data_IF_402315071793
#
_entry.id   IF_402315071793
#
_cell.length_a   1.000
_cell.length_b   1.000
_cell.length_c   1.000
_cell.angle_alpha   90.00
_cell.angle_beta   90.00
_cell.angle_gamma   90.00
#
_symmetry.space_group_name_H-M   'P 1'
#
loop_
_entity.id
_entity.type
_entity.pdbx_description
1 polymer ?
#
# COMPACT_ATOMS: atom_id res chain seq x y z
N UNK A 1 46.52 8.65 24.58
CA UNK A 1 45.57 7.72 23.28
C UNK A 1 44.98 7.17 23.22
N UNK A 2 44.70 6.52 24.91
CA UNK A 2 43.60 5.56 25.45
C UNK A 2 42.35 6.28 25.34
N UNK A 3 42.49 7.83 25.83
CA UNK A 3 40.99 8.09 26.06
C UNK A 3 40.53 8.54 24.87
N UNK A 4 40.97 8.78 23.68
CA UNK A 4 40.77 9.29 22.07
C UNK A 4 40.20 7.79 21.89
N UNK A 5 40.68 7.02 22.07
CA UNK A 5 40.24 5.50 21.68
C UNK A 5 38.61 5.35 21.91
N UNK A 6 38.59 5.62 23.54
CA UNK A 6 37.42 5.62 24.52
C UNK A 6 36.46 6.35 23.65
N UNK A 7 36.51 7.79 23.48
CA UNK A 7 35.58 8.38 22.49
C UNK A 7 35.29 7.54 21.26
N UNK A 8 36.17 7.84 20.80
CA UNK A 8 36.09 7.29 18.77
C UNK A 8 35.00 6.14 19.02
N UNK A 9 35.17 4.91 19.93
CA UNK A 9 34.27 3.93 20.24
C UNK A 9 33.22 3.77 20.72
N UNK A 10 33.05 4.92 21.78
CA UNK A 10 31.35 5.66 21.85
C UNK A 10 30.56 5.93 21.15
N UNK A 11 31.45 6.99 20.17
CA UNK A 11 30.74 7.99 18.92
C UNK A 11 30.21 6.69 17.37
N UNK A 12 31.35 5.69 17.56
CA UNK A 12 31.15 4.52 16.74
C UNK A 12 29.28 3.92 17.11
N UNK A 13 29.20 3.13 18.43
CA UNK A 13 28.53 2.55 18.79
C UNK A 13 27.03 3.56 18.96
N UNK A 14 27.24 4.49 19.13
CA UNK A 14 25.75 5.49 18.81
C UNK A 14 25.86 5.58 17.55
N UNK A 15 26.67 6.17 16.35
CA UNK A 15 26.12 5.53 14.39
C UNK A 15 25.86 4.72 14.82
N UNK A 16 26.19 3.56 14.99
CA UNK A 16 25.29 2.55 14.41
C UNK A 16 24.01 1.52 15.25
N UNK A 17 23.92 2.19 16.17
CA UNK A 17 22.58 2.52 16.72
C UNK A 17 21.83 3.26 15.84
N UNK A 18 22.01 4.67 15.80
CA UNK A 18 21.78 5.70 14.61
C UNK A 18 20.90 4.66 13.33
N UNK A 19 21.75 4.79 12.74
CA UNK A 19 21.82 3.99 11.31
C UNK A 19 20.40 2.91 11.44
N UNK A 20 20.89 1.95 12.54
CA UNK A 20 19.86 1.15 12.69
C UNK A 20 17.88 1.40 12.88
N UNK A 21 18.18 2.56 13.59
CA UNK A 21 17.04 3.21 14.05
C UNK A 21 16.26 4.00 12.58
N UNK A 22 16.77 4.57 11.94
CA UNK A 22 16.16 5.64 10.58
C UNK A 22 15.17 4.70 10.02
N UNK A 23 15.71 3.52 9.20
CA UNK A 23 14.25 2.83 8.57
C UNK A 23 13.22 2.39 9.04
N UNK A 24 13.08 1.71 10.97
CA UNK A 24 11.84 1.54 11.47
C UNK A 24 11.59 2.62 12.06
N UNK A 25 11.83 4.00 11.94
CA UNK A 25 11.68 5.21 12.24
C UNK A 25 10.82 5.61 10.91
N UNK A 26 10.96 5.59 9.83
CA UNK A 26 10.46 6.21 8.36
C UNK A 26 9.59 5.48 8.37
N UNK A 27 9.24 4.13 8.46
CA UNK A 27 7.71 3.18 8.55
C UNK A 27 7.53 3.69 9.35
N UNK A 28 7.26 3.63 10.62
CA UNK A 28 6.76 3.99 11.66
C UNK A 28 6.46 5.80 11.72
N UNK A 29 6.68 6.64 10.76
CA UNK A 29 5.92 8.03 10.89
C UNK A 29 5.26 7.93 9.66
N UNK A 30 5.04 7.26 8.52
CA UNK A 30 4.48 6.48 7.19
C UNK A 30 3.18 5.86 7.75
N UNK A 31 3.42 5.00 8.54
CA UNK A 31 2.10 4.23 9.01
C UNK A 31 1.23 5.05 10.07
N UNK A 32 1.81 5.86 10.75
CA UNK A 32 1.11 6.67 11.35
C UNK A 32 0.23 7.71 10.71
N UNK A 33 0.54 8.07 9.37
CA UNK A 33 -0.33 8.79 8.15
C UNK A 33 -1.38 8.02 8.01
N UNK A 34 -0.68 6.88 7.21
CA UNK A 34 -1.80 5.33 7.24
C UNK A 34 -2.99 5.17 8.53
N UNK A 35 -2.40 5.31 9.74
CA UNK A 35 -3.47 5.15 10.68
C UNK A 35 -4.20 6.66 10.98
N UNK A 36 -3.95 7.65 10.12
CA UNK A 36 -4.99 8.83 10.58
C UNK A 36 -6.28 8.52 9.50
N UNK A 37 -5.47 8.52 8.18
CA UNK A 37 -6.54 8.16 6.93
C UNK A 37 -7.55 7.10 7.45
N UNK A 38 -6.77 5.75 7.91
CA UNK A 38 -8.07 4.56 8.66
C UNK A 38 -8.92 5.34 9.50
N UNK A 39 -8.36 5.94 10.73
CA UNK A 39 -9.21 6.62 11.64
C UNK A 39 -10.88 7.70 10.70
N UNK A 40 -10.10 8.78 9.54
CA UNK A 40 -10.88 9.49 9.15
C UNK A 40 -12.27 8.56 8.12
N UNK A 41 -11.19 7.35 7.43
CA UNK A 41 -12.73 6.53 6.51
C UNK A 41 -13.10 6.25 7.56
N UNK A 42 -12.66 5.65 8.89
CA UNK A 42 -14.03 4.94 10.14
C UNK A 42 -14.64 5.60 10.36
N UNK A 43 -14.70 6.70 10.13
CA UNK A 43 -15.01 7.79 11.32
C UNK A 43 -16.26 7.93 10.05
N UNK A 44 -16.18 8.19 8.82
CA UNK A 44 -16.87 8.50 7.73
C UNK A 44 -18.00 7.31 7.13
N UNK A 45 -17.14 6.37 7.78
CA UNK A 45 -18.39 5.02 7.63
C UNK A 45 -19.25 4.86 8.89
N UNK A 46 -18.23 4.88 10.02
CA UNK A 46 -20.00 5.82 11.12
C UNK A 46 -21.28 6.54 10.98
N UNK A 47 -20.45 7.64 10.78
CA UNK A 47 -21.39 8.74 10.24
C UNK A 47 -22.11 8.29 9.07
N UNK A 48 -21.71 7.70 8.38
CA UNK A 48 -22.92 7.37 7.33
C UNK A 48 -23.36 5.92 7.29
N UNK A 49 -23.03 5.44 8.43
CA UNK A 49 -23.56 4.03 8.59
C UNK A 49 -23.89 2.98 6.96
N UNK A 50 -22.40 2.90 6.72
CA UNK A 50 -22.41 2.42 5.70
C UNK A 50 -21.95 0.68 6.61
N UNK A 51 -22.86 -0.04 5.44
CA UNK A 51 -23.28 -1.61 5.66
C UNK A 51 -21.56 -2.10 4.73
N UNK A 52 -21.34 -2.93 5.42
CA UNK A 52 -19.55 -3.93 5.28
C UNK A 52 -20.36 -5.15 4.07
N UNK A 53 -20.78 -4.65 3.00
CA UNK A 53 -21.28 -5.69 1.96
C UNK A 53 -20.26 -5.00 1.08
N UNK A 54 -19.91 -6.22 -0.11
CA UNK A 54 -19.49 -5.68 -1.40
C UNK A 54 -19.86 -4.73 -2.19
N UNK A 55 -21.28 -4.42 -2.60
CA UNK A 55 -21.67 -3.45 -2.95
C UNK A 55 -22.06 -1.85 -2.08
N UNK A 56 -22.14 -2.03 -0.87
CA UNK A 56 -22.14 -0.48 -0.05
C UNK A 56 -20.32 0.24 0.23
N UNK A 57 -19.39 -0.91 0.54
CA UNK A 57 -18.07 -0.50 0.47
C UNK A 57 -17.49 0.12 -1.13
N UNK A 58 -17.78 -0.49 -1.92
CA UNK A 58 -17.21 -0.04 -3.05
C UNK A 58 -17.73 1.12 -3.27
N UNK A 59 -19.57 1.13 -3.48
CA UNK A 59 -19.79 2.53 -4.08
C UNK A 59 -19.21 3.75 -2.36
N UNK A 60 -19.18 3.19 -1.44
CA UNK A 60 -18.46 4.29 -0.61
C UNK A 60 -17.02 4.65 -0.34
N UNK A 61 -15.95 3.96 -0.89
CA UNK A 61 -14.32 4.31 -1.35
C UNK A 61 -14.75 5.13 -2.74
N UNK A 62 -15.57 4.72 -3.67
CA UNK A 62 -15.84 5.22 -4.89
C UNK A 62 -16.36 6.85 -4.75
N UNK A 63 -17.28 7.24 -3.61
CA UNK A 63 -17.90 8.07 -3.31
C UNK A 63 -16.51 9.03 -2.36
N UNK A 64 -15.80 8.70 -1.79
CA UNK A 64 -15.05 9.23 -0.72
C UNK A 64 -13.26 9.28 -1.13
N UNK A 65 -13.30 8.93 -2.63
CA UNK A 65 -12.17 8.51 -2.98
C UNK A 65 -11.02 9.79 -3.08
N UNK A 66 -11.71 11.34 -2.53
CA UNK A 66 -10.59 12.46 -2.51
C UNK A 66 -10.05 12.36 -0.92
N UNK A 67 -10.56 11.43 -0.27
CA UNK A 67 -9.82 11.06 1.24
C UNK A 67 -8.59 10.42 0.84
N UNK A 68 -8.41 9.95 -0.68
CA UNK A 68 -7.15 8.72 -0.67
C UNK A 68 -5.96 9.14 -1.53
N UNK A 69 -6.50 10.54 -1.95
CA UNK A 69 -5.85 11.12 -2.81
C UNK A 69 -3.95 11.04 -3.22
N UNK A 70 -3.49 10.79 -1.86
CA UNK A 70 -1.48 10.51 -1.83
C UNK A 70 -1.85 9.05 -1.20
N UNK A 71 -2.50 7.73 -1.43
CA UNK A 71 -2.44 7.20 -1.24
C UNK A 71 -2.40 5.91 -3.05
N UNK A 72 -1.58 4.83 -2.73
CA UNK A 72 -1.39 4.05 -3.67
C UNK A 72 -3.19 3.26 -4.00
N UNK A 73 -3.34 2.48 -2.47
CA UNK A 73 -4.25 1.40 -2.38
C UNK A 73 -5.07 1.92 -1.06
N UNK A 74 -6.67 1.45 -0.85
CA UNK A 74 -7.06 1.33 0.11
C UNK A 74 -8.36 0.22 -0.19
N UNK A 75 -8.21 -1.09 0.70
CA UNK A 75 -8.88 -1.69 1.02
C UNK A 75 -9.93 -2.19 2.13
N UNK A 76 -11.09 -2.53 2.36
CA UNK A 76 -12.19 -3.05 2.71
C UNK A 76 -12.20 -4.32 3.06
N UNK A 77 -12.47 -5.08 3.66
CA UNK A 77 -12.41 -6.24 4.44
C UNK A 77 -13.48 -6.04 5.75
N UNK A 78 -14.38 -7.74 5.44
CA UNK A 78 -15.04 -8.23 6.14
C UNK A 78 -14.31 -8.78 7.76
N UNK A 79 -15.40 -9.33 8.59
CA UNK A 79 -14.74 -9.62 9.44
C UNK A 79 -14.02 -11.56 9.49
N UNK A 80 -14.24 -11.56 8.49
CA UNK A 80 -14.14 -13.12 7.86
C UNK A 80 -12.80 -12.74 6.96
N UNK A 81 -12.45 -11.81 6.94
CA UNK A 81 -10.87 -11.60 6.46
C UNK A 81 -11.45 -11.70 4.41
N UNK A 82 -12.52 -11.21 3.92
CA UNK A 82 -13.55 -11.92 2.84
C UNK A 82 -13.11 -10.29 2.49
N UNK A 83 -12.24 -9.61 0.98
CA UNK A 83 -12.22 -8.25 0.56
C UNK A 83 -13.69 -7.99 -0.18
N UNK A 84 -14.01 -6.67 0.40
CA UNK A 84 -15.28 -6.26 -0.08
C UNK A 84 -15.39 -5.04 -0.97
N UNK A 85 -14.07 -4.11 -0.91
CA UNK A 85 -13.54 -3.00 -1.72
C UNK A 85 -12.20 -2.78 -1.84
N UNK A 86 -11.93 -2.42 -3.30
CA UNK A 86 -10.32 -1.89 -3.48
C UNK A 86 -10.32 -0.88 -4.40
N UNK A 87 -9.73 0.34 -3.99
CA UNK A 87 -9.40 1.70 -5.02
C UNK A 87 -8.48 0.97 -6.11
N UNK A 88 -8.05 0.24 -6.08
CA UNK A 88 -6.99 -0.44 -7.45
C UNK A 88 -8.00 -0.68 -8.87
N UNK A 89 -9.09 -1.21 -8.00
CA UNK A 89 -10.06 -1.90 -8.96
C UNK A 89 -11.34 -1.09 -9.29
N UNK A 90 -11.23 0.52 -8.76
CA UNK A 90 -12.48 1.07 -8.54
C UNK A 90 -12.08 1.67 -10.03
N UNK A 91 -11.20 2.02 -10.80
CA UNK A 91 -10.71 2.62 -11.88
C UNK A 91 -10.97 1.90 -13.04
N UNK A 92 -11.04 0.15 -12.87
CA UNK A 92 -11.15 -0.47 -13.91
C UNK A 92 -12.89 -0.68 -14.31
N UNK A 93 -13.83 0.10 -12.83
CA UNK A 93 -15.42 0.01 -13.63
C UNK A 93 -15.88 1.04 -13.90
N UNK A 94 -14.95 2.24 -14.14
CA UNK A 94 -15.52 3.18 -14.88
C UNK A 94 -15.78 2.44 -16.28
N UNK A 95 -17.48 2.69 -16.55
CA UNK A 95 -17.71 2.16 -17.93
C UNK A 95 -17.57 3.07 -19.11
N UNK A 96 -16.14 3.11 -19.15
CA UNK A 96 -15.71 3.56 -20.23
C UNK A 96 -16.46 2.73 -21.45
N UNK A 97 -17.44 3.25 -21.54
CA UNK A 97 -18.56 3.01 -23.05
C UNK A 97 -17.69 3.66 -24.03
N UNK A 98 -16.51 3.00 -24.33
CA UNK A 98 -15.96 3.06 -25.55
C UNK A 98 -15.99 2.54 -26.38
N UNK A 99 -16.98 3.16 -27.11
CA UNK A 99 -17.71 2.47 -28.58
C UNK A 99 -16.53 2.22 -29.30
N UNK A 100 -16.27 0.56 -28.86
CA UNK A 100 -14.80 0.24 -30.53
C UNK A 100 -15.79 0.63 -31.44
N UNK A 101 -15.59 2.07 -31.99
CA UNK A 101 -15.81 2.10 -33.41
C UNK A 101 -14.22 1.52 -33.81
N UNK A 102 -14.53 0.73 -34.82
CA UNK A 102 -13.58 -0.40 -35.41
C UNK A 102 -12.97 0.61 -36.67
N UNK A 103 -12.43 1.44 -35.80
CA UNK A 103 -10.93 1.97 -36.73
C UNK A 103 -10.04 1.08 -37.39
N UNK A 104 -10.56 0.49 -38.75
CA UNK A 104 -9.25 0.16 -39.20
C UNK A 104 -8.78 1.38 -40.23
N UNK A 105 -7.25 1.04 -39.94
CA UNK A 105 -6.06 2.28 -40.56
C UNK A 105 -5.77 1.60 -41.87
N UNK A 106 -5.97 1.63 -42.88
CA UNK A 106 -5.39 1.20 -43.89
C UNK A 106 -4.11 1.70 -44.30
N UNK A 107 -2.61 0.75 -44.65
CA UNK A 107 -1.98 1.77 -45.09
C UNK A 107 -1.95 1.88 -47.05
N UNK A 108 -1.81 2.88 -47.40
CA UNK A 108 -1.88 3.20 -48.96
C UNK A 108 -0.91 2.33 -49.99
N UNK A 109 0.20 1.79 -49.41
CA UNK A 109 1.13 1.67 -50.47
C UNK A 109 1.27 -0.29 -49.68
N UNK A 110 0.27 -1.07 -49.79
CA UNK A 110 0.64 -2.61 -49.72
C UNK A 110 -0.24 -3.64 -49.93
N UNK A 111 -0.62 -4.16 -51.05
CA UNK A 111 -1.07 -5.43 -51.12
C UNK A 111 -0.92 -6.50 -50.42
N UNK A 112 -1.56 -7.54 -49.83
CA UNK A 112 -1.76 -8.71 -49.63
C UNK A 112 -0.35 -9.41 -48.59
N UNK A 113 -0.64 -9.43 -46.92
CA UNK A 113 -0.05 -10.11 -46.85
C UNK A 113 -0.94 -10.43 -45.23
N UNK A 114 -1.28 -12.07 -45.11
CA UNK A 114 -1.94 -12.69 -44.19
C UNK A 114 -0.85 -12.01 -42.72
N UNK A 115 -0.99 -11.36 -42.02
CA UNK A 115 -0.81 -11.18 -40.76
C UNK A 115 -1.38 -12.27 -39.60
N UNK A 116 -0.68 -12.97 -39.46
CA UNK A 116 -1.06 -14.35 -38.55
C UNK A 116 -0.50 -12.95 -37.29
N UNK A 117 -1.87 -12.53 -36.59
CA UNK A 117 -1.64 -11.97 -34.78
C UNK A 117 -1.66 -13.10 -33.71
N UNK A 118 -0.62 -13.64 -33.40
CA UNK A 118 -0.01 -14.30 -32.49
C UNK A 118 -0.09 -13.46 -31.32
N UNK A 119 -0.93 -12.80 -30.56
CA UNK A 119 -0.92 -12.23 -29.36
C UNK A 119 -1.15 -13.32 -28.09
N UNK A 120 0.50 -13.75 -27.92
CA UNK A 120 0.49 -14.37 -26.62
C UNK A 120 1.05 -13.43 -25.80
N UNK A 121 0.77 -12.32 -25.19
CA UNK A 121 1.22 -11.40 -24.20
C UNK A 121 1.21 -12.37 -23.05
N UNK A 122 1.89 -12.74 -22.93
CA UNK A 122 2.70 -13.68 -21.29
C UNK A 122 2.31 -12.47 -20.46
N UNK A 123 1.02 -12.77 -19.79
CA UNK A 123 0.91 -11.94 -18.52
C UNK A 123 1.91 -12.58 -17.80
N UNK A 124 2.60 -12.31 -17.04
CA UNK A 124 3.57 -12.40 -16.25
C UNK A 124 2.71 -12.07 -15.06
N UNK A 125 2.00 -13.12 -14.38
CA UNK A 125 1.59 -12.94 -12.90
C UNK A 125 2.65 -12.29 -12.26
N UNK A 126 2.46 -11.27 -11.88
CA UNK A 126 2.90 -10.18 -10.81
C UNK A 126 2.59 -10.85 -9.89
N UNK A 127 3.91 -11.33 -9.13
CA UNK A 127 3.16 -11.40 -7.22
C UNK A 127 2.61 -11.00 -6.85
N UNK A 128 1.71 -10.49 -6.46
CA UNK A 128 0.52 -9.64 -6.22
C UNK A 128 0.10 -9.88 -4.72
N UNK A 129 0.07 -8.73 -4.41
CA UNK A 129 0.28 -8.60 -2.51
C UNK A 129 -1.01 -9.64 -1.94
N UNK A 130 -0.28 -10.90 -1.27
CA UNK A 130 -1.81 -11.49 -0.24
C UNK A 130 -2.29 -10.70 0.56
N UNK A 131 -2.91 -9.56 0.47
CA UNK A 131 -3.15 -8.98 1.75
C UNK A 131 -4.37 -9.22 2.71
N UNK A 132 -5.14 -10.31 2.28
CA UNK A 132 -5.58 -11.26 2.67
C UNK A 132 -5.05 -12.21 3.45
N UNK A 133 -3.96 -12.22 3.73
CA UNK A 133 -3.46 -13.24 4.68
C UNK A 133 -2.84 -12.30 5.31
N UNK A 134 -2.66 -11.13 5.71
CA UNK A 134 -2.03 -10.25 6.51
C UNK A 134 -3.02 -10.04 7.56
N UNK A 135 -4.27 -9.68 6.59
CA UNK A 135 -5.78 -9.04 7.40
C UNK A 135 -6.35 -10.54 8.43
N UNK A 136 -5.86 -11.80 7.77
CA UNK A 136 -6.31 -13.05 8.42
C UNK A 136 -5.51 -13.21 9.74
N UNK A 137 -3.89 -12.49 9.73
CA UNK A 137 -3.20 -13.11 10.85
C UNK A 137 -3.19 -11.82 11.98
N UNK A 138 -3.67 -10.54 11.20
CA UNK A 138 -4.86 -9.36 12.26
C UNK A 138 -5.54 -9.83 13.07
N UNK A 139 -6.41 -10.51 12.28
CA UNK A 139 -7.90 -11.14 12.65
C UNK A 139 -7.59 -12.08 13.73
N UNK A 140 -6.80 -12.53 13.60
CA UNK A 140 -6.38 -14.09 14.70
C UNK A 140 -5.40 -13.26 16.03
N UNK A 141 -4.95 -11.99 16.06
CA UNK A 141 -4.27 -11.61 16.76
C UNK A 141 -5.39 -10.84 18.12
N UNK A 142 -5.06 -11.41 19.37
CA UNK A 142 -5.98 -11.15 20.76
C UNK A 142 -5.74 -9.53 21.16
N UNK A 143 -5.28 -8.74 20.47
CA UNK A 143 -4.90 -7.00 20.52
C UNK A 143 -5.45 -6.89 19.23
N UNK A 144 -6.82 -6.80 18.87
CA UNK A 144 -7.51 -6.15 17.64
C UNK A 144 -7.13 -4.95 17.70
N UNK A 145 -7.60 -4.05 18.52
CA UNK A 145 -7.12 -2.35 19.30
C UNK A 145 -6.19 -1.51 18.38
N UNK A 146 -4.27 -2.42 18.61
CA UNK A 146 -3.74 -2.27 17.90
C UNK A 146 -3.39 -2.26 16.21
N UNK A 147 -2.99 -1.49 15.62
CA UNK A 147 -2.63 -1.23 14.06
C UNK A 147 -1.73 -2.59 14.27
N UNK A 148 -1.85 -3.29 12.61
CA UNK A 148 -0.48 -4.35 12.35
C UNK A 148 -0.14 -3.47 10.79
N UNK A 149 1.39 -3.39 11.07
CA UNK A 149 2.14 -2.33 10.18
C UNK A 149 3.27 -3.67 9.59
N UNK A 150 3.02 -3.65 8.35
CA UNK A 150 3.95 -4.44 7.11
C UNK A 150 5.04 -3.86 6.44
N UNK A 151 5.86 -4.01 6.19
CA UNK A 151 7.00 -3.37 4.96
C UNK A 151 7.79 -4.72 4.49
N UNK A 152 7.49 -4.63 3.17
CA UNK A 152 7.63 -5.62 2.24
C UNK A 152 8.40 -5.53 1.26
N UNK A 153 9.42 -5.69 0.20
CA UNK A 153 9.71 -5.31 -1.10
C UNK A 153 9.20 -6.54 -2.01
N UNK A 154 8.39 -5.96 -3.09
CA UNK A 154 7.40 -6.68 -3.63
C UNK A 154 7.78 -6.09 -5.32
N UNK A 155 7.78 -6.89 -6.69
CA UNK A 155 8.18 -6.43 -7.64
C UNK A 155 8.80 -4.88 -7.74
N UNK A 156 10.41 -4.82 -7.03
CA UNK A 156 10.84 -3.89 -7.29
C UNK A 156 10.61 -2.79 -6.14
N UNK A 157 9.17 -2.57 -5.51
CA UNK A 157 8.83 -1.41 -5.01
C UNK A 157 8.97 -1.81 -3.31
N UNK A 158 9.46 -1.28 -2.38
CA UNK A 158 9.15 -1.35 -0.75
C UNK A 158 7.71 -0.89 -0.26
N UNK A 159 7.21 -1.33 0.02
CA UNK A 159 5.35 -0.99 0.47
C UNK A 159 5.74 -1.03 1.82
N UNK A 160 5.12 -0.27 2.47
CA UNK A 160 4.34 0.12 3.64
C UNK A 160 3.16 -0.03 3.69
N UNK A 161 2.41 -0.86 4.75
CA UNK A 161 0.97 -1.20 4.70
C UNK A 161 0.66 -1.19 6.30
N UNK A 162 -0.69 -0.92 6.86
CA UNK A 162 -1.41 -0.62 7.99
C UNK A 162 -2.64 -1.33 7.65
N UNK A 163 -2.72 -2.11 8.84
CA UNK A 163 -4.18 -2.54 8.75
C UNK A 163 -4.73 -2.16 9.95
N UNK A 164 -5.88 -1.96 10.41
CA UNK A 164 -6.64 -1.17 11.63
C UNK A 164 -8.06 -2.11 11.28
N UNK A 165 -8.42 -2.26 12.68
CA UNK A 165 -10.06 -2.70 12.52
C UNK A 165 -10.79 -1.48 12.64
N UNK A 166 -12.24 -1.31 11.93
CA UNK A 166 -13.28 -0.29 12.18
C UNK A 166 -14.57 -0.83 12.93
N UNK A 167 -14.42 -0.24 13.72
CA UNK A 167 -15.52 -0.79 15.50
C UNK A 167 -16.40 0.35 15.23
N UNK A 168 -17.82 0.07 15.45
CA UNK A 168 -18.88 0.52 15.16
C UNK A 168 -20.11 0.26 16.76
N UNK A 169 -19.72 1.70 17.77
CA UNK A 169 -20.46 1.05 19.01
C UNK A 169 -19.83 0.03 19.57
N UNK A 170 -18.42 -0.19 19.45
CA UNK A 170 -17.74 -1.18 20.11
C UNK A 170 -17.48 -1.96 19.75
N UNK A 171 -18.22 -2.65 18.48
CA UNK A 171 -17.94 -3.67 18.06
C UNK A 171 -17.30 -3.73 16.89
N UNK A 172 -16.36 -4.93 16.43
CA UNK A 172 -15.95 -4.81 14.99
C UNK A 172 -16.59 -4.68 13.71
N UNK A 173 -16.67 -4.14 13.07
CA UNK A 173 -17.40 -4.46 11.66
C UNK A 173 -16.66 -5.13 10.93
N UNK A 174 -15.43 -4.92 10.53
CA UNK A 174 -14.19 -5.01 9.53
C UNK A 174 -13.06 -4.57 9.78
N UNK A 175 -12.25 -4.33 8.61
CA UNK A 175 -11.45 -4.09 8.70
C UNK A 175 -10.81 -3.31 7.47
N UNK A 176 -9.73 -2.17 7.95
CA UNK A 176 -9.09 -0.93 6.61
C UNK A 176 -7.60 -1.28 6.55
N UNK A 177 -7.58 -1.47 5.09
CA UNK A 177 -6.08 -1.94 4.55
C UNK A 177 -5.68 -0.42 4.22
N UNK A 178 -4.72 0.06 4.64
CA UNK A 178 -4.12 1.47 3.25
C UNK A 178 -2.75 1.17 3.10
N UNK A 179 -1.94 0.91 2.15
CA UNK A 179 -0.72 0.83 1.21
C UNK A 179 -0.47 1.85 0.34
N UNK A 180 1.25 1.90 0.71
CA UNK A 180 1.64 2.57 -0.07
C UNK A 180 3.17 2.85 -0.32
N UNK A 181 3.25 2.79 -1.51
CA UNK A 181 5.28 2.20 -2.44
C UNK A 181 5.77 3.53 -1.63
N UNK A 182 6.70 3.14 -0.83
CA UNK A 182 7.94 3.84 -0.54
C UNK A 182 8.73 3.77 -0.14
N UNK A 183 9.09 3.53 -1.44
CA UNK A 183 10.63 3.19 -2.10
C UNK A 183 11.59 4.72 -1.56
N UNK A 184 11.20 5.51 -1.24
CA UNK A 184 11.79 6.86 -0.58
C UNK A 184 12.45 6.38 0.72
N UNK A 185 11.40 5.46 1.57
CA UNK A 185 12.32 5.40 2.95
C UNK A 185 13.63 4.51 2.44
N UNK A 186 13.73 3.76 1.43
CA UNK A 186 15.05 2.95 0.99
C UNK A 186 16.17 3.88 0.57
N UNK A 187 15.48 4.84 -0.04
CA UNK A 187 16.40 5.72 -0.67
C UNK A 187 17.32 7.02 0.76
N UNK A 188 16.13 7.25 1.34
CA UNK A 188 16.69 7.86 2.39
C UNK A 188 17.58 7.33 3.76
N UNK A 189 17.32 6.03 4.22
CA UNK A 189 18.16 5.44 4.71
C UNK A 189 19.96 4.85 3.90
N UNK A 190 19.74 5.04 2.52
CA UNK A 190 20.46 4.79 2.03
C UNK A 190 21.83 6.31 2.15
N UNK A 191 20.83 7.50 1.54
CA UNK A 191 21.36 8.44 1.22
C UNK A 191 22.12 8.61 2.88
N UNK A 192 21.49 8.59 4.13
CA UNK A 192 22.06 9.44 5.19
C UNK A 192 23.27 7.95 5.90
N UNK A 193 23.25 6.88 5.17
CA UNK A 193 24.49 5.78 5.84
C UNK A 193 25.65 6.32 4.25
N UNK A 194 25.43 6.73 3.68
CA UNK A 194 26.44 7.23 2.31
C UNK A 194 26.83 8.86 2.73
N UNK A 195 25.95 9.87 3.93
CA UNK A 195 26.25 10.63 4.12
C UNK A 195 27.35 10.80 5.25
N UNK A 196 27.07 9.88 6.25
CA UNK A 196 28.20 9.59 7.21
C UNK A 196 29.16 8.95 6.58
N UNK A 197 29.28 8.17 6.20
CA UNK A 197 30.60 7.43 5.45
C UNK A 197 31.41 8.26 4.65
N UNK A 198 31.28 9.44 4.13
CA UNK A 198 32.24 10.38 3.79
C UNK A 198 32.14 11.57 4.41
N UNK A 199 31.58 11.58 6.07
CA UNK A 199 32.07 12.28 7.05
C UNK A 199 33.00 11.83 7.79
N UNK A 200 33.11 10.88 8.37
CA UNK A 200 33.59 10.48 8.92
C UNK A 200 34.73 9.59 7.86
#
# INVERSE_FOLDING_TARGET
>A
MVFNLIIFLVLGIFTFLYLNAIKPNLIKNRSNQHARIISNTSDHINRLNIKFTKESSTKFLSDVRFLFQNLDRVQLYDLNSNLLADTDTLDLTQDIFVRSEDVQETSIDKSDENINISESSKLTETATFNTETYVREYSEQKNINDKLVISETINNNFYVMTINSVNLEGESRGYIVVSEIANDILVAVDERKNFILRTV
#
